data_IF_519484988190
#
_entry.id   IF_519484988190
#
_cell.length_a   1.000
_cell.length_b   1.000
_cell.length_c   1.000
_cell.angle_alpha   90.00
_cell.angle_beta   90.00
_cell.angle_gamma   90.00
#
_symmetry.space_group_name_H-M   'P 1'
#
loop_
_entity.id
_entity.type
_entity.pdbx_description
1 polymer ?
#
# COMPACT_ATOMS: atom_id res chain seq x y z
N UNK A 1 21.64 8.75 -7.67
CA UNK A 1 20.73 9.86 -8.28
C UNK A 1 19.21 8.61 -9.00
N UNK A 2 20.30 7.54 -9.46
CA UNK A 2 19.37 6.30 -10.62
C UNK A 2 18.04 5.93 -9.37
N UNK A 3 18.51 5.78 -7.77
CA UNK A 3 17.25 5.58 -6.91
C UNK A 3 15.86 6.07 -7.19
N UNK A 4 16.36 7.86 -7.09
CA UNK A 4 15.12 8.62 -7.09
C UNK A 4 14.42 8.67 -8.08
N UNK A 5 14.90 8.77 -9.43
CA UNK A 5 14.50 8.64 -10.99
C UNK A 5 13.76 7.58 -11.12
N UNK A 6 14.21 6.11 -10.44
CA UNK A 6 13.41 5.47 -10.66
C UNK A 6 11.66 5.34 -9.41
N UNK A 7 12.23 5.95 -8.10
CA UNK A 7 10.85 5.91 -7.44
C UNK A 7 9.91 6.80 -7.71
N UNK A 8 10.50 8.01 -8.45
CA UNK A 8 9.34 8.69 -9.16
C UNK A 8 8.55 8.47 -10.16
N UNK A 9 9.07 7.68 -11.03
CA UNK A 9 8.67 6.98 -12.33
C UNK A 9 7.52 5.81 -11.63
N UNK A 10 8.19 5.48 -10.56
CA UNK A 10 7.36 4.15 -10.19
C UNK A 10 6.13 5.05 -9.40
N UNK A 11 6.11 5.98 -8.59
CA UNK A 11 5.11 6.44 -8.18
C UNK A 11 4.18 7.02 -9.37
N UNK A 12 4.95 7.51 -10.68
CA UNK A 12 4.32 8.14 -11.48
C UNK A 12 3.23 7.40 -12.36
N UNK A 13 3.83 5.51 -12.43
CA UNK A 13 3.58 4.50 -13.70
C UNK A 13 2.80 3.74 -12.98
N UNK A 14 2.23 4.06 -11.08
CA UNK A 14 1.06 3.23 -10.80
C UNK A 14 1.17 1.45 -10.95
N UNK A 15 2.55 0.78 -11.35
CA UNK A 15 2.25 -0.49 -11.36
C UNK A 15 2.98 -1.38 -10.08
N UNK A 16 2.79 -0.90 -8.79
CA UNK A 16 3.01 -1.47 -7.67
C UNK A 16 4.33 -2.12 -7.89
N UNK A 17 5.30 -1.50 -7.94
CA UNK A 17 6.79 -2.10 -7.90
C UNK A 17 7.25 -2.94 -9.51
N UNK A 18 6.79 -3.29 -10.04
CA UNK A 18 6.89 -4.02 -11.43
C UNK A 18 7.74 -2.87 -12.50
N UNK A 19 7.17 -1.48 -12.55
CA UNK A 19 7.49 -0.61 -12.83
C UNK A 19 9.14 -0.09 -12.53
N UNK A 20 9.61 -0.57 -11.45
CA UNK A 20 10.82 -0.55 -10.16
C UNK A 20 11.22 -1.61 -10.54
N UNK A 21 10.80 -2.57 -10.94
CA UNK A 21 11.71 -3.57 -11.12
C UNK A 21 12.60 -3.69 -12.44
N UNK A 22 11.06 -3.29 -13.70
CA UNK A 22 11.66 -3.44 -14.92
C UNK A 22 12.87 -1.94 -15.17
N UNK A 23 12.75 -0.92 -14.83
CA UNK A 23 13.53 -0.03 -15.00
C UNK A 23 14.77 -0.46 -13.85
N UNK A 24 15.19 -1.01 -13.09
CA UNK A 24 16.34 -0.80 -12.31
C UNK A 24 16.93 -1.68 -13.34
N UNK A 25 16.53 -3.21 -13.64
CA UNK A 25 16.36 -4.14 -14.47
C UNK A 25 17.61 -3.44 -15.40
N UNK A 26 17.10 -2.41 -16.08
CA UNK A 26 17.09 -1.85 -17.65
C UNK A 26 18.47 -0.69 -17.48
N UNK A 27 18.66 -0.49 -15.67
CA UNK A 27 19.82 0.44 -15.37
C UNK A 27 21.13 -0.34 -15.26
N UNK A 28 20.51 -1.40 -14.19
CA UNK A 28 21.70 -1.93 -14.03
C UNK A 28 22.34 -3.57 -14.78
N UNK A 29 21.84 -3.37 -16.29
CA UNK A 29 22.05 -4.42 -17.26
C UNK A 29 23.35 -4.23 -17.83
N UNK A 30 23.86 -2.97 -18.05
CA UNK A 30 24.85 -2.39 -18.49
C UNK A 30 26.19 -3.63 -17.68
N UNK A 31 26.02 -3.93 -16.77
CA UNK A 31 27.26 -4.86 -16.12
C UNK A 31 27.66 -6.15 -15.84
N UNK A 32 26.89 -6.47 -16.97
CA UNK A 32 27.39 -8.50 -17.14
C UNK A 32 26.63 -9.23 -15.95
N UNK A 33 25.67 -8.59 -14.87
CA UNK A 33 25.32 -9.48 -13.33
C UNK A 33 23.93 -9.52 -13.78
N UNK A 34 23.12 -9.68 -15.13
CA UNK A 34 22.02 -9.42 -15.50
C UNK A 34 20.88 -10.45 -14.48
N UNK A 35 21.13 -12.16 -14.37
CA UNK A 35 20.20 -12.93 -14.62
C UNK A 35 20.41 -12.96 -12.96
N UNK A 36 20.95 -12.83 -12.31
CA UNK A 36 21.12 -12.57 -10.58
C UNK A 36 20.49 -11.59 -10.13
N UNK A 37 20.91 -10.34 -10.47
CA UNK A 37 19.95 -9.31 -10.03
C UNK A 37 18.25 -9.42 -10.11
N UNK A 38 17.68 -9.98 -11.17
CA UNK A 38 16.68 -9.92 -11.71
C UNK A 38 15.72 -10.91 -10.71
N UNK A 39 16.88 -12.22 -10.45
CA UNK A 39 16.28 -13.67 -9.97
C UNK A 39 16.00 -12.93 -8.42
N UNK A 40 17.21 -12.15 -7.83
CA UNK A 40 17.01 -11.35 -6.71
C UNK A 40 15.70 -10.45 -6.33
N UNK A 41 15.52 -9.38 -7.56
CA UNK A 41 14.33 -8.68 -7.11
C UNK A 41 13.61 -9.13 -7.37
N UNK A 42 12.65 -10.32 -8.05
CA UNK A 42 11.70 -11.21 -8.14
C UNK A 42 11.24 -11.87 -7.34
N UNK A 43 12.41 -11.95 -6.33
CA UNK A 43 12.34 -13.07 -4.87
C UNK A 43 11.76 -12.06 -3.77
N UNK A 44 11.86 -10.87 -3.68
CA UNK A 44 11.71 -9.67 -2.78
C UNK A 44 10.15 -9.24 -2.82
N UNK A 45 9.72 -8.69 -4.44
CA UNK A 45 8.63 -8.27 -4.76
C UNK A 45 7.27 -8.72 -4.28
N UNK A 46 7.28 -9.80 -3.90
CA UNK A 46 5.98 -10.12 -2.63
C UNK A 46 5.97 -9.58 -1.56
N UNK A 47 7.08 -9.08 -0.98
CA UNK A 47 7.47 -8.24 0.43
C UNK A 47 6.94 -6.99 0.39
N UNK A 48 6.78 -6.25 -0.54
CA UNK A 48 6.48 -5.21 -0.58
C UNK A 48 4.89 -4.43 -0.63
N UNK A 49 4.16 -6.25 -0.42
CA UNK A 49 2.74 -5.81 0.17
C UNK A 49 2.45 -6.95 1.13
N UNK A 50 3.00 -6.56 2.14
CA UNK A 50 3.52 -7.00 3.31
C UNK A 50 3.08 -6.84 4.68
N UNK A 51 3.57 -5.47 4.36
CA UNK A 51 3.17 -4.20 5.43
C UNK A 51 2.01 -3.84 5.06
N UNK A 52 1.61 -3.46 3.96
CA UNK A 52 -0.16 -2.93 3.36
C UNK A 52 -0.97 -4.37 4.28
N UNK A 53 -0.26 -5.67 3.98
CA UNK A 53 -1.38 -6.61 4.52
C UNK A 53 -1.43 -7.22 6.22
N UNK A 54 -0.09 -6.48 6.95
CA UNK A 54 -0.17 -6.38 8.40
C UNK A 54 -0.85 -5.52 9.02
N UNK A 55 -1.14 -4.25 7.84
CA UNK A 55 -1.69 -3.06 8.53
C UNK A 55 -3.26 -3.39 8.22
N UNK A 56 -4.02 -3.80 7.25
CA UNK A 56 -5.31 -4.40 6.84
C UNK A 56 -5.37 -5.59 8.47
N UNK A 57 -4.75 -6.16 8.27
CA UNK A 57 -4.98 -7.34 9.51
C UNK A 57 -5.56 -6.47 10.76
N UNK A 58 -4.84 -5.33 11.55
CA UNK A 58 -4.68 -4.74 12.77
C UNK A 58 -5.83 -3.76 12.34
N UNK A 59 -6.34 -3.26 10.96
CA UNK A 59 -8.01 -2.43 11.25
C UNK A 59 -8.65 -3.54 10.59
N UNK A 60 -8.33 -4.60 9.92
CA UNK A 60 -9.61 -5.83 10.61
C UNK A 60 -9.72 -6.12 11.78
N UNK A 61 -9.04 -6.41 12.83
CA UNK A 61 -9.24 -6.49 14.04
C UNK A 61 -10.04 -5.31 15.03
N UNK A 62 -9.85 -4.18 14.00
CA UNK A 62 -10.62 -2.88 14.81
C UNK A 62 -12.39 -2.99 14.81
N UNK A 63 -12.83 -3.80 13.56
CA UNK A 63 -14.54 -4.56 13.76
C UNK A 63 -14.99 -4.56 14.48
N UNK A 64 -14.65 -5.31 15.51
CA UNK A 64 -14.90 -5.75 16.84
C UNK A 64 -14.63 -5.26 17.95
N UNK A 65 -14.26 -4.25 17.70
CA UNK A 65 -13.79 -3.27 18.71
C UNK A 65 -14.71 -2.05 18.65
N UNK A 66 -14.99 -1.35 17.30
CA UNK A 66 -15.11 -0.15 17.04
C UNK A 66 -16.17 -0.23 16.41
N UNK A 67 -17.60 0.74 16.86
CA UNK A 67 -18.89 0.87 15.94
C UNK A 67 -18.79 1.47 14.31
N UNK A 68 -18.23 0.46 13.51
CA UNK A 68 -17.98 1.41 12.03
C UNK A 68 -19.34 1.54 11.36
N UNK A 69 -18.73 2.76 10.67
CA UNK A 69 -20.09 3.31 9.28
C UNK A 69 -20.31 1.59 8.92
N UNK A 70 -21.80 1.43 8.48
CA UNK A 70 -22.52 0.42 7.80
C UNK A 70 -21.66 0.13 6.62
N UNK A 71 -21.31 1.08 5.70
CA UNK A 71 -21.01 1.25 4.47
C UNK A 71 -19.72 0.25 4.84
N UNK A 72 -18.61 1.39 5.55
CA UNK A 72 -17.07 0.24 5.16
C UNK A 72 -17.50 -1.08 6.19
N UNK A 73 -18.64 -0.99 7.13
CA UNK A 73 -18.91 -2.64 7.29
C UNK A 73 -18.73 -3.58 6.09
N UNK A 74 -19.08 -3.27 5.30
CA UNK A 74 -19.50 -4.57 3.89
C UNK A 74 -18.48 -4.67 3.57
N UNK A 75 -16.91 -3.93 3.09
CA UNK A 75 -16.05 -4.67 2.85
C UNK A 75 -15.24 -5.10 3.60
N UNK A 76 -15.39 -5.83 4.97
CA UNK A 76 -14.72 -6.47 5.18
C UNK A 76 -13.82 -7.75 5.04
N UNK A 77 -14.45 -8.55 4.19
CA UNK A 77 -13.55 -9.40 3.23
C UNK A 77 -12.32 -8.90 2.34
N UNK A 78 -12.92 -7.83 1.98
CA UNK A 78 -11.45 -6.89 1.50
C UNK A 78 -10.23 -7.33 1.89
N UNK A 79 -10.44 -6.34 3.24
CA UNK A 79 -9.31 -6.46 4.41
C UNK A 79 -8.71 -7.79 4.63
N UNK A 80 -9.91 -8.90 4.52
CA UNK A 80 -9.25 -9.98 5.50
C UNK A 80 -8.40 -11.02 4.16
N UNK A 81 -8.68 -10.47 3.15
CA UNK A 81 -8.40 -11.03 1.92
C UNK A 81 -6.94 -10.29 1.78
N UNK A 82 -6.52 -9.46 2.00
CA UNK A 82 -5.28 -8.84 1.94
C UNK A 82 -4.62 -9.06 3.35
N UNK A 83 -5.77 -9.24 4.32
CA UNK A 83 -4.44 -9.82 5.48
C UNK A 83 -3.97 -11.34 4.91
N UNK A 84 -4.74 -12.18 4.57
CA UNK A 84 -4.41 -13.36 4.46
C UNK A 84 -3.39 -13.63 3.36
N UNK A 85 -3.12 -12.82 2.71
CA UNK A 85 -1.61 -12.32 1.63
C UNK A 85 -0.43 -12.58 2.30
N UNK A 86 -0.18 -11.84 3.72
CA UNK A 86 1.31 -12.24 4.39
C UNK A 86 1.48 -13.35 5.02
N UNK A 87 0.03 -14.28 6.14
CA UNK A 87 0.98 -15.63 5.70
C UNK A 87 1.18 -16.70 4.90
N UNK A 88 -0.14 -16.43 3.39
CA UNK A 88 0.22 -17.10 2.26
C UNK A 88 1.42 -16.73 2.20
N UNK A 89 1.96 -16.08 2.02
CA UNK A 89 3.24 -15.78 1.35
C UNK A 89 4.67 -16.14 2.29
N UNK A 90 4.31 -16.20 3.47
CA UNK A 90 5.17 -16.64 4.67
C UNK A 90 5.20 -18.18 4.35
N UNK A 91 4.11 -18.79 4.20
CA UNK A 91 3.64 -20.41 4.01
C UNK A 91 4.19 -20.67 2.54
N UNK A 92 4.52 -19.78 1.66
CA UNK A 92 4.28 -20.11 0.23
C UNK A 92 6.62 -20.08 0.11
N UNK A 93 6.97 -18.81 0.73
CA UNK A 93 8.39 -18.35 1.25
C UNK A 93 9.03 -19.97 2.02
N UNK A 94 8.14 -20.63 2.99
CA UNK A 94 8.63 -21.57 3.83
C UNK A 94 9.26 -23.17 2.80
N UNK A 95 8.58 -23.09 2.12
CA UNK A 95 8.33 -24.44 1.05
C UNK A 95 9.83 -24.43 0.57
N UNK A 96 10.74 -25.61 0.97
CA UNK A 96 11.98 -25.09 0.03
C UNK A 96 12.18 -25.87 -1.66
N UNK A 97 10.61 -26.57 -1.93
CA UNK A 97 10.34 -26.88 -2.99
C UNK A 97 10.21 -26.00 -4.29
N UNK A 98 10.23 -25.06 -3.57
CA UNK A 98 10.01 -23.30 -4.63
C UNK A 98 10.81 -22.86 -5.37
N UNK A 99 11.46 -22.83 -6.37
CA UNK A 99 12.82 -22.51 -6.88
C UNK A 99 13.14 -20.80 -6.60
N UNK A 100 11.89 -20.47 -6.58
CA UNK A 100 11.49 -18.79 -6.23
C UNK A 100 11.80 -18.13 -5.06
N UNK A 101 11.22 -18.64 -4.28
CA UNK A 101 10.85 -17.88 -3.04
C UNK A 101 11.46 -18.47 -1.56
N UNK A 102 11.85 -20.00 -1.61
CA UNK A 102 13.09 -20.42 -0.54
C UNK A 102 14.27 -20.30 0.23
N UNK A 103 14.80 -19.45 -0.89
CA UNK A 103 16.09 -18.65 -0.53
C UNK A 103 16.43 -17.69 0.12
N UNK A 104 15.28 -16.97 0.73
CA UNK A 104 15.41 -15.57 1.66
C UNK A 104 15.83 -15.85 2.60
N UNK A 105 16.52 -15.85 3.36
CA UNK A 105 16.45 -15.72 5.12
C UNK A 105 15.73 -14.78 5.94
N UNK A 106 15.35 -15.67 6.94
CA UNK A 106 14.41 -15.18 7.90
C UNK A 106 14.50 -13.68 8.18
N UNK A 107 15.69 -13.33 8.41
CA UNK A 107 16.03 -12.07 8.91
C UNK A 107 15.93 -11.07 7.80
N UNK A 108 16.43 -11.08 7.12
CA UNK A 108 15.61 -10.39 5.22
C UNK A 108 14.38 -10.53 5.05
N UNK A 109 13.39 -11.24 5.84
CA UNK A 109 12.07 -11.31 5.19
C UNK A 109 11.44 -10.51 6.42
N UNK A 110 11.91 -10.40 7.52
CA UNK A 110 11.66 -9.99 8.46
C UNK A 110 11.93 -8.39 8.28
N UNK A 111 12.83 -7.83 7.69
CA UNK A 111 13.66 -6.30 7.75
C UNK A 111 12.59 -5.80 6.26
N UNK A 112 12.18 -7.27 5.50
CA UNK A 112 11.42 -6.46 4.18
C UNK A 112 10.46 -6.13 4.98
N UNK A 113 9.09 -6.92 5.55
CA UNK A 113 8.47 -6.78 6.25
C UNK A 113 8.47 -5.29 7.29
N UNK A 114 8.97 -5.19 8.14
CA UNK A 114 9.20 -4.08 8.65
C UNK A 114 9.10 -2.61 7.92
N UNK A 115 9.97 -2.65 6.52
CA UNK A 115 10.34 -1.54 5.97
C UNK A 115 9.03 -1.25 5.23
N UNK A 116 7.80 -2.29 4.63
CA UNK A 116 7.18 -2.57 3.81
C UNK A 116 6.26 -2.14 5.01
N UNK A 117 5.61 -2.33 6.23
CA UNK A 117 5.22 -1.54 7.33
C UNK A 117 5.25 -0.29 7.05
N UNK A 118 6.74 0.03 7.31
CA UNK A 118 6.94 1.67 8.09
C UNK A 118 6.34 2.55 6.69
N UNK A 119 6.36 1.51 5.28
CA UNK A 119 6.20 2.72 4.37
C UNK A 119 4.89 3.12 4.41
N UNK A 120 3.55 1.90 4.14
CA UNK A 120 2.48 1.88 4.34
C UNK A 120 1.83 2.91 5.54
N UNK A 121 2.38 2.75 6.73
CA UNK A 121 2.25 3.41 7.91
C UNK A 121 3.04 4.79 7.63
N UNK A 122 3.21 5.19 7.43
CA UNK A 122 3.96 6.61 6.86
C UNK A 122 3.17 7.59 6.11
N UNK A 123 2.48 6.39 5.23
CA UNK A 123 1.46 7.21 3.87
C UNK A 123 0.40 7.58 4.78
N UNK A 124 -0.37 6.39 5.69
CA UNK A 124 -1.20 6.17 6.57
C UNK A 124 -1.20 7.49 7.09
N UNK A 125 0.18 7.73 8.39
CA UNK A 125 0.10 9.16 8.95
C UNK A 125 -0.02 10.37 8.47
N UNK A 126 0.62 10.63 7.15
CA UNK A 126 0.38 11.65 6.30
C UNK A 126 -0.67 11.81 6.06
N UNK A 127 -1.55 11.00 5.35
CA UNK A 127 -3.13 11.19 5.08
C UNK A 127 -4.31 11.83 6.39
N UNK A 128 -3.41 11.13 7.47
CA UNK A 128 -4.21 11.47 9.02
C UNK A 128 -3.68 12.70 9.41
N UNK A 129 -2.70 13.30 9.01
CA UNK A 129 -2.09 14.15 9.29
C UNK A 129 -2.66 15.49 8.23
N UNK A 130 -3.13 15.35 7.74
CA UNK A 130 -3.82 16.56 6.71
C UNK A 130 -5.00 16.76 7.12
N UNK A 131 -5.90 15.35 7.38
CA UNK A 131 -7.22 15.51 7.57
C UNK A 131 -7.21 16.14 8.94
N UNK A 132 -6.07 15.97 9.83
CA UNK A 132 -5.94 16.57 11.18
C UNK A 132 -6.62 18.02 11.05
N UNK A 133 -4.94 18.59 10.09
CA UNK A 133 -4.72 19.87 9.88
C UNK A 133 -5.68 21.12 9.00
N UNK A 134 -6.77 20.15 8.23
CA UNK A 134 -7.84 20.64 7.89
C UNK A 134 -9.08 20.72 9.11
N UNK A 135 -9.22 20.05 9.74
CA UNK A 135 -10.10 20.18 10.98
C UNK A 135 -11.16 18.87 10.71
N UNK A 136 -10.64 17.94 10.11
CA UNK A 136 -12.04 16.96 9.64
C UNK A 136 -12.39 16.21 11.25
N UNK A 137 -13.94 16.34 11.18
CA UNK A 137 -14.24 15.59 13.13
C UNK A 137 -14.44 14.23 12.46
N UNK A 138 -13.66 13.67 11.83
CA UNK A 138 -14.41 11.99 11.00
C UNK A 138 -13.55 10.87 12.16
N UNK A 139 -14.24 10.40 13.14
CA UNK A 139 -13.28 9.60 13.84
C UNK A 139 -12.61 8.35 13.21
N UNK A 140 -11.15 8.81 13.81
CA UNK A 140 -10.18 7.17 13.36
C UNK A 140 -10.33 5.99 13.18
N UNK A 141 -11.18 5.32 13.48
CA UNK A 141 -11.72 4.08 13.70
C UNK A 141 -12.37 4.08 12.38
N UNK A 142 -13.43 4.98 11.66
CA UNK A 142 -13.37 5.30 10.63
C UNK A 142 -12.53 5.70 9.39
N UNK A 143 -11.85 6.65 9.73
CA UNK A 143 -10.63 7.41 8.79
C UNK A 143 -9.87 6.35 8.16
N UNK A 144 -9.36 5.15 9.50
CA UNK A 144 -8.17 4.48 9.03
C UNK A 144 -8.99 3.26 8.24
N UNK A 145 -9.32 3.00 8.43
CA UNK A 145 -10.45 1.44 7.28
C UNK A 145 -10.66 2.31 6.31
N UNK A 146 -11.24 3.60 6.32
CA UNK A 146 -11.65 3.77 4.55
C UNK A 146 -10.13 4.04 4.03
N UNK A 147 -9.15 4.55 4.59
CA UNK A 147 -7.79 4.81 3.66
C UNK A 147 -7.55 3.74 3.22
N UNK A 148 -6.99 2.45 4.30
CA UNK A 148 -7.36 0.84 3.57
C UNK A 148 -8.08 0.50 2.89
N UNK A 149 -9.15 0.52 2.47
CA UNK A 149 -10.28 0.18 1.60
C UNK A 149 -9.68 0.87 0.37
N UNK A 150 -9.17 2.16 0.16
CA UNK A 150 -9.28 3.18 -1.20
C UNK A 150 -7.74 2.76 -1.43
N UNK A 151 -6.81 2.61 -0.90
CA UNK A 151 -5.49 1.76 -1.39
C UNK A 151 -5.58 0.65 -1.75
N UNK A 152 -6.58 0.01 -1.09
CA UNK A 152 -6.77 -1.87 -2.03
C UNK A 152 -7.35 -1.41 -3.66
N UNK A 153 -8.39 -1.10 -3.67
CA UNK A 153 -9.04 -0.54 -4.43
C UNK A 153 -7.80 0.10 -5.50
N UNK A 154 -7.42 1.28 -4.90
CA UNK A 154 -6.89 2.29 -6.32
C UNK A 154 -5.55 0.60 -6.68
N UNK A 155 -5.12 0.00 -5.87
CA UNK A 155 -4.14 -1.20 -6.57
C UNK A 155 -4.87 -1.75 -6.93
N UNK A 156 -6.11 -3.05 -6.64
CA UNK A 156 -6.90 -3.46 -7.86
C UNK A 156 -7.31 -3.00 -8.79
N UNK A 157 -7.73 -1.55 -9.37
CA UNK A 157 -8.00 -0.62 -10.51
C UNK A 157 -6.73 -0.99 -11.61
N UNK A 158 -5.75 -0.78 -10.78
CA UNK A 158 -4.26 -1.13 -11.86
C UNK A 158 -4.46 0.52 -12.72
N UNK A 159 -5.16 1.28 -12.13
CA UNK A 159 -4.71 2.51 -12.37
C UNK A 159 -4.26 3.57 -12.27
N UNK A 160 -2.66 4.17 -12.69
CA UNK A 160 -1.54 4.95 -11.78
C UNK A 160 -1.94 5.07 -11.63
N UNK A 161 -1.13 5.42 -10.15
CA UNK A 161 -1.42 6.40 -8.86
C UNK A 161 -2.25 5.95 -7.95
N UNK A 162 -3.12 5.03 -8.91
CA UNK A 162 -4.59 4.71 -8.13
C UNK A 162 -5.48 6.02 -8.24
N UNK A 163 -5.15 7.02 -9.80
CA UNK A 163 -5.73 7.92 -9.48
C UNK A 163 -7.13 7.90 -9.93
N UNK A 164 -8.15 8.60 -9.58
CA UNK A 164 -9.76 8.35 -9.83
C UNK A 164 -10.11 7.48 -8.51
N UNK A 165 -9.76 5.88 -9.07
CA UNK A 165 -10.11 5.12 -7.80
C UNK A 165 -10.34 4.86 -6.44
N UNK A 166 -8.72 5.55 -6.17
CA UNK A 166 -8.59 5.87 -4.72
C UNK A 166 -9.27 6.91 -3.99
N UNK A 167 -9.36 8.01 -4.93
CA UNK A 167 -9.89 9.50 -4.79
C UNK A 167 -11.77 8.81 -4.35
N UNK A 168 -12.31 8.39 -5.57
CA UNK A 168 -13.87 8.32 -5.52
C UNK A 168 -14.06 7.22 -4.14
N UNK A 169 -13.55 6.36 -3.78
CA UNK A 169 -13.47 5.81 -2.51
C UNK A 169 -13.48 6.82 -1.37
N UNK A 170 -12.00 7.22 -1.23
CA UNK A 170 -12.03 8.15 -0.41
C UNK A 170 -13.43 9.03 -0.14
N UNK A 171 -13.56 10.31 -1.62
CA UNK A 171 -14.88 11.18 -1.72
C UNK A 171 -16.33 10.43 -1.04
N UNK A 172 -16.45 9.12 -1.97
CA UNK A 172 -17.51 8.52 -1.29
C UNK A 172 -17.64 8.43 -0.07
N UNK A 173 -16.96 7.95 0.67
CA UNK A 173 -16.73 7.18 2.34
C UNK A 173 -16.76 8.39 3.10
N UNK A 174 -16.25 9.84 3.15
CA UNK A 174 -16.59 10.75 3.45
C UNK A 174 -17.63 11.69 3.51
N UNK A 175 -18.18 11.73 2.13
CA UNK A 175 -19.15 12.02 2.02
C UNK A 175 -20.70 11.61 2.89
N UNK A 176 -20.43 10.20 2.66
CA UNK A 176 -21.33 9.29 3.34
C UNK A 176 -21.15 9.23 5.38
N UNK A 177 -20.47 9.72 5.18
CA UNK A 177 -20.05 10.59 6.99
C UNK A 177 -20.19 11.83 7.52
N UNK A 178 -20.83 12.41 6.39
CA UNK A 178 -21.22 14.05 6.31
C UNK A 178 -20.36 14.90 5.84
N UNK A 179 -18.92 14.31 5.59
CA UNK A 179 -18.35 15.77 5.36
C UNK A 179 -18.62 16.04 3.75
N UNK A 180 -18.45 17.75 3.51
CA UNK A 180 -18.51 17.88 2.38
C UNK A 180 -17.83 17.62 1.72
N UNK A 181 -18.03 17.69 -0.14
CA UNK A 181 -17.64 16.87 -1.06
C UNK A 181 -16.44 17.97 -1.06
N UNK A 182 -16.56 19.24 -1.08
CA UNK A 182 -15.54 20.48 -1.55
C UNK A 182 -13.98 20.28 -0.32
N UNK A 183 -14.43 19.87 1.01
CA UNK A 183 -13.59 19.35 1.76
C UNK A 183 -12.68 18.26 1.50
N UNK A 184 -13.89 16.90 1.18
CA UNK A 184 -13.07 15.75 0.89
C UNK A 184 -12.10 15.82 -0.25
N UNK A 185 -12.44 16.40 -1.29
CA UNK A 185 -11.49 16.81 -2.67
C UNK A 185 -10.19 17.72 -2.31
N UNK A 186 -10.28 18.40 -1.42
CA UNK A 186 -9.21 19.79 -0.63
C UNK A 186 -7.88 18.85 -0.01
N UNK A 187 -9.01 17.50 0.64
CA UNK A 187 -8.23 16.75 1.92
C UNK A 187 -7.40 15.69 0.74
N UNK A 188 -8.08 15.43 -0.52
CA UNK A 188 -7.11 14.76 -1.09
C UNK A 188 -6.17 15.08 -1.77
N UNK A 189 -6.34 16.66 -2.59
CA UNK A 189 -5.45 17.52 -3.29
C UNK A 189 -3.93 17.57 -2.73
N UNK A 190 -4.21 18.41 -1.33
CA UNK A 190 -3.35 18.25 -0.22
C UNK A 190 -2.42 16.62 0.23
N UNK A 191 -2.86 16.18 0.44
CA UNK A 191 -2.74 14.52 0.50
C UNK A 191 -1.63 14.35 -0.63
N UNK A 192 -2.07 14.38 -1.82
CA UNK A 192 -1.24 13.62 -3.08
C UNK A 192 -0.03 15.05 -3.10
N UNK A 193 -0.13 16.24 -3.07
CA UNK A 193 0.66 16.82 -3.01
C UNK A 193 1.71 16.73 -1.37
N UNK A 194 1.40 16.24 -0.54
CA UNK A 194 2.58 15.36 0.52
C UNK A 194 2.87 14.55 0.26
N UNK A 195 2.82 13.26 -0.58
CA UNK A 195 2.84 12.17 -0.91
C UNK A 195 4.27 12.07 -2.47
N UNK A 196 3.87 13.74 -2.95
CA UNK A 196 4.83 13.90 -4.64
C UNK A 196 5.79 14.47 -4.35
N UNK A 197 6.06 15.27 -2.72
CA UNK A 197 6.90 16.31 -2.77
C UNK A 197 8.14 15.66 -1.44
N UNK A 198 7.10 14.64 -1.25
CA UNK A 198 8.33 13.65 -0.21
C UNK A 198 8.84 12.24 -1.28
#
# INVERSE_FOLDING_TARGET
>A
ETSWAVNTINNLSGFAGLVDVGLRYSFYSGDGHEKSGVKALSRLLPYFMSGLSLLSGLVFATFWFFPLSPDLRKYWLLLLGIFLYLPFIFFVSSREKLPYFGQVPLKTRLSLILVSTAEWGTALVSFLSVAYLMGLHVPLYNLIPLYFLAVIIGIFSMIPGGIGSFDLIVISGLTSMGVSNALAVSLLLLFRLTCYII
#
